data_IF_810707771570
#
_entry.id   IF_810707771570
#
_cell.length_a   1.000
_cell.length_b   1.000
_cell.length_c   1.000
_cell.angle_alpha   90.00
_cell.angle_beta   90.00
_cell.angle_gamma   90.00
#
_symmetry.space_group_name_H-M   'P 1'
#
loop_
_entity.id
_entity.type
_entity.pdbx_description
1 polymer ?
#
# COMPACT_ATOMS: atom_id res chain seq x y z
N UNK A 1 21.03 16.27 20.09
CA UNK A 1 19.76 16.09 20.83
C UNK A 1 18.31 16.53 19.05
N UNK A 2 18.53 17.59 18.79
CA UNK A 2 17.86 18.26 17.65
C UNK A 2 17.53 16.88 16.33
N UNK A 3 19.14 16.87 15.88
CA UNK A 3 19.03 15.53 15.11
C UNK A 3 18.35 13.95 14.86
N UNK A 4 18.52 13.73 16.04
CA UNK A 4 17.72 12.42 16.46
C UNK A 4 16.34 12.36 16.32
N UNK A 5 15.85 14.16 17.14
CA UNK A 5 14.36 14.24 16.95
C UNK A 5 14.08 14.59 15.59
N UNK A 6 14.89 15.53 15.01
CA UNK A 6 14.27 15.03 13.06
C UNK A 6 14.45 13.62 12.79
N UNK A 7 15.18 13.17 12.72
CA UNK A 7 15.44 12.06 11.65
C UNK A 7 14.27 10.78 12.26
N UNK A 8 13.94 10.96 13.91
CA UNK A 8 12.79 10.08 14.18
C UNK A 8 11.61 10.49 14.14
N UNK A 9 11.36 11.61 13.74
CA UNK A 9 9.89 12.28 13.13
C UNK A 9 9.87 12.22 11.76
N UNK A 10 10.78 11.93 10.62
CA UNK A 10 11.16 11.79 9.20
C UNK A 10 10.82 9.84 9.03
N UNK A 11 11.31 9.41 10.09
CA UNK A 11 10.95 7.57 10.21
C UNK A 11 9.21 7.05 10.90
N UNK A 12 8.56 7.87 10.79
CA UNK A 12 7.56 8.07 11.80
C UNK A 12 6.72 8.64 10.29
N UNK A 13 7.14 9.90 9.99
CA UNK A 13 6.27 10.24 8.69
C UNK A 13 6.47 8.77 7.63
N UNK A 14 7.92 8.69 7.04
CA UNK A 14 7.58 7.82 5.89
C UNK A 14 7.05 6.05 6.66
N UNK A 15 6.69 5.73 7.54
CA UNK A 15 5.51 4.55 8.02
C UNK A 15 4.51 5.12 8.12
N UNK A 16 3.61 6.60 8.07
CA UNK A 16 2.90 7.08 8.01
C UNK A 16 2.27 6.87 6.45
N UNK A 17 3.25 7.45 5.60
CA UNK A 17 3.02 7.39 4.33
C UNK A 17 2.64 5.89 3.79
N UNK A 18 3.64 5.16 3.80
CA UNK A 18 3.36 3.41 3.82
C UNK A 18 2.63 2.69 4.18
N UNK A 19 2.01 3.16 5.15
CA UNK A 19 0.37 2.73 5.87
C UNK A 19 -0.96 3.41 4.92
N UNK A 20 -0.29 4.19 4.27
CA UNK A 20 -1.39 5.07 4.06
C UNK A 20 -1.60 4.47 2.55
N UNK A 21 -0.42 4.66 2.28
CA UNK A 21 -0.10 3.51 0.57
C UNK A 21 -0.88 2.68 0.74
N UNK A 22 -0.63 1.29 1.16
CA UNK A 22 -0.91 -0.02 1.51
C UNK A 22 -2.07 -0.08 1.53
N UNK A 23 -3.09 0.98 2.34
CA UNK A 23 -4.49 0.98 2.65
C UNK A 23 -4.99 1.82 1.45
N UNK A 24 -4.22 2.26 0.33
CA UNK A 24 -5.40 2.45 -1.10
C UNK A 24 -5.07 2.05 -1.74
N UNK A 25 -3.64 0.58 -1.91
CA UNK A 25 -3.53 -0.43 -2.41
C UNK A 25 -4.43 -1.83 -2.83
N UNK A 26 -5.40 -1.66 -0.92
CA UNK A 26 -6.00 -2.55 -0.90
C UNK A 26 -7.56 -2.65 -1.91
N UNK A 27 -8.11 -3.73 -2.18
CA UNK A 27 -8.80 -4.30 -2.97
C UNK A 27 -10.30 -3.48 -2.15
N UNK A 28 -10.72 -2.74 -2.91
CA UNK A 28 -12.22 -1.81 -2.09
C UNK A 28 -13.24 -3.13 -2.16
N UNK A 29 -12.94 -3.69 -0.75
CA UNK A 29 -13.96 -4.67 -0.47
C UNK A 29 -15.09 -3.91 0.40
N UNK A 30 -15.60 -4.55 1.33
CA UNK A 30 -16.91 -3.58 2.46
C UNK A 30 -16.04 -2.73 3.47
N UNK A 31 -14.76 -2.90 3.81
CA UNK A 31 -13.97 -2.20 4.57
C UNK A 31 -13.39 -0.77 3.84
N UNK A 32 -13.39 -0.86 2.38
CA UNK A 32 -12.99 0.22 1.69
C UNK A 32 -12.94 1.85 2.08
N UNK A 33 -14.66 2.18 3.14
CA UNK A 33 -14.60 2.98 3.71
C UNK A 33 -14.23 3.90 4.81
N UNK A 34 -14.16 2.48 5.54
CA UNK A 34 -12.96 2.32 7.22
C UNK A 34 -12.22 2.53 6.84
N UNK A 35 -11.25 2.20 5.37
CA UNK A 35 -9.51 2.14 5.06
C UNK A 35 -9.63 3.97 4.91
N UNK A 36 -9.95 4.40 3.85
CA UNK A 36 -9.87 6.18 3.22
C UNK A 36 -10.34 6.46 4.94
N UNK A 37 -11.14 6.36 5.38
CA UNK A 37 -11.14 7.23 7.20
C UNK A 37 -10.22 7.29 7.77
N UNK A 38 -9.38 5.79 8.27
CA UNK A 38 -8.06 5.74 8.35
C UNK A 38 -7.15 6.72 8.17
N UNK A 39 -7.27 6.25 6.48
CA UNK A 39 -5.86 6.96 5.68
C UNK A 39 -6.02 8.44 6.13
N UNK A 40 -7.62 9.76 5.73
CA UNK A 40 -7.61 11.09 6.31
C UNK A 40 -7.09 11.06 7.48
N UNK A 41 -6.92 10.28 8.90
CA UNK A 41 -6.13 9.90 10.26
C UNK A 41 -5.05 10.16 9.87
N UNK A 42 -4.10 9.41 9.40
CA UNK A 42 -2.84 9.05 8.87
C UNK A 42 -2.06 10.45 7.91
N UNK A 43 -3.10 10.98 7.33
CA UNK A 43 -2.50 12.13 6.55
C UNK A 43 -2.54 13.43 7.24
N UNK A 44 -3.55 13.33 8.40
CA UNK A 44 -3.47 14.54 9.49
C UNK A 44 -1.84 14.90 9.60
N UNK A 45 -1.32 13.92 9.93
CA UNK A 45 0.19 13.56 10.33
C UNK A 45 1.45 13.72 9.57
N UNK A 46 1.16 13.94 8.14
CA UNK A 46 1.98 13.62 7.17
C UNK A 46 1.77 15.05 6.11
N UNK A 47 3.06 15.59 5.59
CA UNK A 47 3.08 16.91 5.31
C UNK A 47 4.00 17.28 3.69
N UNK A 48 3.92 18.27 3.02
CA UNK A 48 4.38 18.27 1.77
C UNK A 48 3.88 17.08 0.65
N UNK A 49 4.20 17.03 -0.53
CA UNK A 49 4.13 16.03 -1.63
C UNK A 49 2.93 15.13 -1.49
N UNK A 50 3.70 14.15 -0.31
CA UNK A 50 3.07 12.48 -0.22
C UNK A 50 2.25 12.48 0.57
N UNK A 51 1.73 13.64 0.88
CA UNK A 51 0.00 14.09 1.50
C UNK A 51 -0.69 14.80 0.72
N UNK A 52 -0.33 15.11 -0.30
CA UNK A 52 -1.15 15.84 -1.88
C UNK A 52 -1.46 14.89 -2.34
N UNK A 53 -0.66 13.73 -2.88
CA UNK A 53 -0.52 12.89 -3.58
C UNK A 53 -1.48 11.97 -3.02
N UNK A 54 -1.50 11.83 -1.75
CA UNK A 54 -1.97 10.56 -1.12
C UNK A 54 -3.93 10.99 -0.65
N UNK A 55 -3.97 12.58 -0.85
CA UNK A 55 -5.13 13.60 0.01
C UNK A 55 -5.49 13.19 -1.63
N UNK A 56 -4.81 13.42 -2.80
CA UNK A 56 -5.80 13.77 -3.97
C UNK A 56 -6.62 12.25 -4.12
N UNK A 57 -5.32 11.10 -4.31
CA UNK A 57 -6.15 9.78 -4.82
C UNK A 57 -7.26 9.33 -3.33
N UNK A 58 -7.11 9.85 -2.36
CA UNK A 58 -8.63 9.42 -1.07
C UNK A 58 -9.98 10.09 -1.77
N UNK A 59 -9.74 11.42 -2.19
CA UNK A 59 -10.37 12.60 -2.69
C UNK A 59 -10.97 11.63 -3.86
N UNK A 60 -10.17 11.38 -5.10
CA UNK A 60 -10.87 10.63 -5.89
C UNK A 60 -11.60 9.13 -5.28
N UNK A 61 -10.87 8.60 -5.00
CA UNK A 61 -11.85 7.42 -4.53
C UNK A 61 -12.88 7.23 -3.85
N UNK A 62 -13.02 8.62 -3.25
CA UNK A 62 -14.12 8.57 -1.90
C UNK A 62 -15.34 8.92 -2.88
N UNK A 63 -14.84 9.62 -4.28
CA UNK A 63 -15.95 10.32 -5.40
C UNK A 63 -16.60 9.00 -6.51
N UNK A 64 -16.41 7.82 -6.21
CA UNK A 64 -16.29 6.46 -6.79
C UNK A 64 -17.82 5.81 -5.75
N UNK A 65 -18.25 5.23 -6.80
CA UNK A 65 -19.04 4.19 -6.15
C UNK A 65 -18.35 2.97 -5.83
N UNK A 66 -18.50 2.29 -5.02
CA UNK A 66 -17.82 1.10 -4.54
C UNK A 66 -17.40 -0.06 -5.95
N UNK A 67 -18.30 -0.40 -6.11
CA UNK A 67 -18.16 -1.65 -7.90
C UNK A 67 -17.30 -0.60 -8.77
N UNK A 68 -17.56 0.90 -9.06
CA UNK A 68 -16.70 1.44 -9.95
C UNK A 68 -15.41 1.43 -9.39
N UNK A 69 -14.98 1.69 -8.56
CA UNK A 69 -13.43 1.17 -7.49
C UNK A 69 -13.09 -0.12 -7.75
N UNK A 70 -13.74 -1.13 -7.47
CA UNK A 70 -13.42 -2.44 -8.01
C UNK A 70 -12.85 -2.69 -9.05
N UNK A 71 -13.86 -2.49 -9.93
CA UNK A 71 -13.55 -2.62 -11.34
C UNK A 71 -12.28 -1.62 -12.13
N UNK A 72 -12.07 -0.64 -11.26
CA UNK A 72 -11.28 0.15 -11.66
C UNK A 72 -9.56 -0.49 -11.04
N UNK A 73 -9.86 -0.91 -9.54
CA UNK A 73 -8.82 -1.45 -9.34
C UNK A 73 -8.28 -3.22 -9.77
N UNK A 74 -9.12 -3.91 -10.57
CA UNK A 74 -9.58 -5.14 -11.21
C UNK A 74 -8.26 -4.44 -12.53
N UNK A 75 -8.86 -3.67 -13.22
CA UNK A 75 -8.19 -2.81 -14.58
C UNK A 75 -6.80 -2.13 -14.67
N UNK A 76 -6.65 -1.96 -13.55
CA UNK A 76 -5.28 -1.11 -12.93
C UNK A 76 -4.27 -1.77 -12.35
N UNK A 77 -4.49 -3.00 -11.69
CA UNK A 77 -3.68 -3.60 -11.33
C UNK A 77 -3.44 -5.13 -11.51
N UNK A 78 -4.75 -6.01 -11.87
CA UNK A 78 -4.70 -7.37 -12.24
C UNK A 78 -4.56 -7.61 -14.00
N UNK A 79 -5.20 -6.99 -14.59
CA UNK A 79 -5.52 -6.89 -16.06
C UNK A 79 -4.03 -6.96 -16.69
N UNK A 80 -3.25 -5.68 -16.11
CA UNK A 80 -2.18 -4.88 -16.58
C UNK A 80 -0.39 -5.37 -15.78
N UNK A 81 0.04 -6.52 -16.58
CA UNK A 81 1.58 -6.57 -16.48
C UNK A 81 2.47 -5.30 -15.97
N UNK A 82 2.16 -4.50 -16.49
CA UNK A 82 3.41 -3.09 -15.79
C UNK A 82 2.52 -2.68 -14.46
N UNK A 83 1.64 -2.94 -13.94
CA UNK A 83 0.71 -2.25 -12.52
C UNK A 83 0.86 -3.31 -11.70
N UNK A 84 1.18 -4.41 -11.87
CA UNK A 84 0.56 -5.80 -11.07
C UNK A 84 1.23 -5.55 -9.64
N UNK A 85 0.54 -5.49 -8.54
CA UNK A 85 0.80 -5.67 -7.45
C UNK A 85 1.55 -6.96 -6.41
N UNK A 86 1.54 -7.86 -7.70
CA UNK A 86 1.77 -9.23 -7.52
C UNK A 86 3.98 -8.96 -7.47
N UNK A 87 4.50 -8.77 -5.79
CA UNK A 87 5.79 -8.61 -6.51
C UNK A 87 6.72 -9.90 -6.87
N UNK A 88 6.08 -11.28 -6.75
CA UNK A 88 6.61 -12.48 -7.70
C UNK A 88 6.79 -12.67 -8.81
N UNK A 89 5.91 -11.61 -9.53
CA UNK A 89 5.60 -11.59 -11.13
C UNK A 89 6.90 -11.02 -11.42
N UNK A 90 6.75 -9.74 -10.48
CA UNK A 90 7.82 -8.96 -11.07
C UNK A 90 9.55 -9.79 -10.89
N UNK A 91 9.66 -10.35 -10.07
CA UNK A 91 11.08 -11.43 -9.73
C UNK A 91 11.01 -12.07 -10.84
N UNK A 92 10.36 -12.86 -11.13
CA UNK A 92 10.24 -14.38 -11.74
C UNK A 92 9.12 -14.51 -12.56
N UNK A 93 8.33 -13.66 -13.13
CA UNK A 93 7.28 -13.62 -14.28
C UNK A 93 6.56 -14.67 -14.04
N UNK A 94 5.57 -15.08 -14.82
CA UNK A 94 4.86 -16.76 -14.85
C UNK A 94 5.75 -17.42 -15.34
N UNK A 95 6.02 -18.14 -14.12
CA UNK A 95 7.36 -18.89 -14.62
C UNK A 95 7.12 -20.14 -13.28
N UNK A 96 7.45 -21.12 -13.65
CA UNK A 96 7.27 -22.44 -12.62
C UNK A 96 8.36 -22.06 -11.49
N UNK A 97 9.60 -21.35 -11.16
CA UNK A 97 10.04 -20.49 -10.06
C UNK A 97 9.34 -19.44 -9.02
N UNK A 98 7.98 -19.13 -9.48
CA UNK A 98 7.18 -18.49 -8.77
C UNK A 98 7.32 -19.51 -7.05
N UNK A 99 6.88 -20.54 -6.83
CA UNK A 99 7.10 -20.95 -5.48
C UNK A 99 8.13 -21.10 -4.63
N UNK A 100 9.75 -20.48 -5.36
CA UNK A 100 11.08 -20.40 -4.57
C UNK A 100 10.89 -19.06 -3.95
N UNK A 101 10.41 -17.92 -4.96
CA UNK A 101 10.24 -16.72 -4.19
C UNK A 101 9.26 -16.27 -3.25
N UNK A 102 7.57 -17.17 -3.04
CA UNK A 102 7.20 -16.86 -2.31
C UNK A 102 7.66 -17.14 -0.73
N UNK A 103 8.44 -18.44 -0.95
CA UNK A 103 8.71 -19.22 0.05
C UNK A 103 10.05 -17.58 0.51
N UNK A 104 10.84 -17.22 0.02
CA UNK A 104 11.57 -16.30 0.48
C UNK A 104 10.66 -15.23 1.08
N UNK A 105 9.67 -14.51 0.44
CA UNK A 105 8.82 -13.40 1.19
C UNK A 105 8.33 -14.32 2.68
N UNK A 106 7.99 -15.29 2.93
CA UNK A 106 7.29 -16.41 3.88
C UNK A 106 8.41 -16.29 5.17
N UNK A 107 9.90 -16.70 4.46
CA UNK A 107 10.95 -16.91 5.78
C UNK A 107 11.81 -15.28 5.76
N UNK A 108 11.22 -14.18 5.16
CA UNK A 108 11.61 -12.49 5.60
C UNK A 108 10.81 -12.42 6.71
N UNK A 109 9.63 -12.41 6.48
CA UNK A 109 8.41 -11.90 7.53
C UNK A 109 8.35 -12.87 8.97
N UNK A 110 8.90 -14.13 9.02
CA UNK A 110 9.06 -14.30 9.90
C UNK A 110 10.57 -14.30 10.40
N UNK A 111 11.53 -13.82 9.86
CA UNK A 111 12.88 -13.34 10.25
C UNK A 111 12.60 -12.26 11.07
N UNK A 112 11.85 -11.29 10.57
CA UNK A 112 11.09 -10.47 11.35
C UNK A 112 10.28 -10.14 12.64
N UNK A 113 10.19 -11.96 12.15
CA UNK A 113 9.29 -12.04 13.46
C UNK A 113 7.66 -11.62 13.34
N UNK A 114 7.19 -11.55 12.12
CA UNK A 114 5.93 -11.21 11.82
C UNK A 114 5.27 -12.57 11.06
N UNK A 115 4.00 -13.03 11.50
CA UNK A 115 3.49 -13.54 10.56
C UNK A 115 3.06 -13.73 9.23
N UNK A 116 3.33 -14.60 8.15
CA UNK A 116 3.32 -13.94 6.82
C UNK A 116 1.75 -14.28 6.73
N UNK A 117 1.15 -13.65 5.74
CA UNK A 117 -0.15 -12.92 5.04
C UNK A 117 -0.34 -14.50 4.53
#
# INVERSE_FOLDING_TARGET
>A
MKLLRRQRESTLEHRLVWQAAALLLAYPDEQFAERLATVDELLAHVSGSPAELLGTTVAHLRALEPMRAAVGYVDTFDMRRRSTLYLTYWTAGDTRNRGSHMLAFTHTYREAGVNPP
#
